data_IF_871341612094
#
_entry.id   IF_871341612094
#
_cell.length_a   1.000
_cell.length_b   1.000
_cell.length_c   1.000
_cell.angle_alpha   90.00
_cell.angle_beta   90.00
_cell.angle_gamma   90.00
#
_symmetry.space_group_name_H-M   'P 1'
#
loop_
_entity.id
_entity.type
_entity.pdbx_description
1 polymer ?
#
# COMPACT_ATOMS: atom_id res chain seq x y z
N UNK A 1 11.95 -4.31 -10.05
CA UNK A 1 11.07 -3.87 -10.13
C UNK A 1 10.44 -2.93 -11.38
N UNK A 2 9.24 -2.92 -11.72
CA UNK A 2 8.91 -2.48 -12.70
C UNK A 2 7.98 -1.62 -11.89
N UNK A 3 7.79 0.05 -13.02
CA UNK A 3 7.48 1.47 -12.51
C UNK A 3 5.71 1.00 -12.43
N UNK A 4 5.27 0.22 -12.57
CA UNK A 4 3.89 -0.77 -12.45
C UNK A 4 3.65 -1.61 -11.02
N UNK A 5 4.74 -2.06 -10.65
CA UNK A 5 4.76 -2.50 -9.69
C UNK A 5 4.33 -1.71 -8.55
N UNK A 6 5.71 -0.56 -8.08
CA UNK A 6 5.69 0.30 -7.20
C UNK A 6 3.89 1.24 -7.20
N UNK A 7 3.56 1.03 -8.56
CA UNK A 7 2.21 1.75 -8.76
C UNK A 7 0.73 0.83 -8.05
N UNK A 8 1.62 -0.38 -8.24
CA UNK A 8 0.01 -1.24 -7.60
C UNK A 8 0.56 -1.03 -6.02
N UNK A 9 1.59 -0.88 -5.64
CA UNK A 9 2.18 -1.24 -4.31
C UNK A 9 1.53 -0.07 -3.31
N UNK A 10 1.43 1.26 -4.34
CA UNK A 10 0.66 2.18 -3.88
C UNK A 10 -0.97 2.20 -3.81
N UNK A 11 -1.51 1.90 -5.13
CA UNK A 11 -2.64 1.84 -4.86
C UNK A 11 -3.41 0.80 -3.34
N UNK A 12 -2.64 -0.54 -3.51
CA UNK A 12 -2.70 -1.51 -1.93
C UNK A 12 -2.88 -0.67 -1.03
N UNK A 13 -1.75 0.36 -0.72
CA UNK A 13 -1.53 0.51 0.66
C UNK A 13 -2.44 1.47 0.47
N UNK A 14 -3.16 2.47 -0.29
CA UNK A 14 -4.47 3.23 0.31
C UNK A 14 -5.44 2.54 0.22
N UNK A 15 -5.42 0.93 -0.58
CA UNK A 15 -7.12 0.21 0.10
C UNK A 15 -6.66 -0.17 1.71
N UNK A 16 -5.76 -0.49 1.75
CA UNK A 16 -5.52 -0.88 3.29
C UNK A 16 -5.62 0.57 4.44
N UNK A 17 -5.09 1.63 4.42
CA UNK A 17 -5.59 2.68 4.39
C UNK A 17 -6.88 2.95 5.00
N UNK A 18 -7.76 3.14 3.82
CA UNK A 18 -8.76 3.39 3.63
C UNK A 18 -9.69 2.00 4.69
N UNK A 19 -9.50 0.80 4.98
CA UNK A 19 -9.98 -0.34 5.43
C UNK A 19 -9.21 0.29 6.85
N UNK A 20 -8.42 0.41 7.32
CA UNK A 20 -7.98 1.29 8.40
C UNK A 20 -8.78 2.30 9.13
N UNK A 21 -9.39 3.30 8.01
CA UNK A 21 -9.88 4.51 8.40
C UNK A 21 -9.13 5.85 8.73
N UNK A 22 -7.99 5.20 7.90
CA UNK A 22 -6.92 6.03 7.62
C UNK A 22 -6.83 7.21 6.69
N UNK A 23 -7.02 8.80 6.96
CA UNK A 23 -7.07 9.45 6.14
C UNK A 23 -5.91 9.35 5.52
N UNK A 24 -4.41 9.58 5.83
CA UNK A 24 -3.49 9.50 5.49
C UNK A 24 -2.84 7.85 5.44
N UNK A 25 -2.06 7.54 3.71
CA UNK A 25 -1.40 6.22 4.14
C UNK A 25 -0.31 6.82 4.84
N UNK A 26 -0.13 6.09 6.00
CA UNK A 26 1.04 5.80 6.97
C UNK A 26 2.06 4.40 6.69
N UNK A 27 3.22 4.34 7.12
CA UNK A 27 4.63 3.40 6.81
C UNK A 27 4.17 2.13 7.07
N UNK A 28 3.25 1.94 7.71
CA UNK A 28 2.79 0.33 8.02
C UNK A 28 1.84 -0.02 7.40
N UNK A 29 0.67 1.41 6.63
CA UNK A 29 0.07 0.34 5.30
C UNK A 29 1.05 0.10 3.71
N UNK A 30 1.81 1.28 3.83
CA UNK A 30 3.24 0.68 2.67
C UNK A 30 3.57 -0.74 3.26
N UNK A 31 4.23 -1.19 4.86
CA UNK A 31 5.39 -2.44 4.78
C UNK A 31 3.98 -3.46 4.51
N UNK A 32 2.82 -3.27 4.64
CA UNK A 32 1.85 -4.37 4.75
C UNK A 32 1.75 -4.77 3.00
N UNK A 33 1.55 -3.89 2.24
CA UNK A 33 1.18 -3.46 0.85
C UNK A 33 2.33 -4.31 0.52
N UNK A 34 3.55 -3.84 0.62
CA UNK A 34 4.76 -4.72 0.26
C UNK A 34 5.46 -5.92 0.81
N UNK A 35 4.28 -6.57 1.74
CA UNK A 35 4.65 -7.86 2.16
C UNK A 35 3.53 -8.92 1.62
N UNK A 36 2.66 -8.26 1.38
CA UNK A 36 1.49 -8.27 0.01
C UNK A 36 1.44 -8.99 -0.98
N UNK A 37 2.69 -8.43 -1.24
CA UNK A 37 3.10 -8.16 -3.25
C UNK A 37 4.01 -9.47 -3.32
N UNK A 38 4.16 -10.04 -2.42
CA UNK A 38 5.32 -11.75 -2.76
C UNK A 38 4.73 -12.46 -2.79
#
# INVERSE_FOLDING_TARGET
MTARAYHCILKLARTIADLAGEEHIQPTHLAEALHASQ
#
